data_IF_819239879055
#
_entry.id   IF_819239879055
#
_cell.length_a   1.000
_cell.length_b   1.000
_cell.length_c   1.000
_cell.angle_alpha   90.00
_cell.angle_beta   90.00
_cell.angle_gamma   90.00
#
_symmetry.space_group_name_H-M   'P 1'
#
loop_
_entity.id
_entity.type
_entity.pdbx_description
1 polymer ?
#
# COMPACT_ATOMS: atom_id res chain seq x y z
N UNK A 1 -17.29 16.17 -15.94
CA UNK A 1 -16.75 14.93 -14.97
C UNK A 1 -16.46 14.39 -15.89
N UNK A 2 -15.98 13.99 -17.26
CA UNK A 2 -16.09 13.14 -18.15
C UNK A 2 -14.35 13.08 -19.13
N UNK A 3 -14.18 11.05 -18.99
CA UNK A 3 -13.00 10.59 -19.75
C UNK A 3 -12.01 10.90 -19.73
N UNK A 4 -11.20 12.00 -18.84
CA UNK A 4 -9.61 12.83 -18.61
C UNK A 4 -9.37 12.20 -16.98
N UNK A 5 -9.99 12.47 -15.85
CA UNK A 5 -9.79 12.09 -14.74
C UNK A 5 -9.86 10.60 -14.42
N UNK A 6 -10.98 9.82 -14.78
CA UNK A 6 -11.25 9.05 -15.39
C UNK A 6 -9.93 7.97 -15.71
N UNK A 7 -9.09 8.37 -16.81
CA UNK A 7 -7.95 7.66 -17.55
C UNK A 7 -6.89 8.09 -16.06
N UNK A 8 -6.64 9.21 -15.82
CA UNK A 8 -5.66 9.46 -14.83
C UNK A 8 -5.55 8.59 -13.74
N UNK A 9 -6.64 8.24 -12.83
CA UNK A 9 -7.24 7.75 -11.69
C UNK A 9 -6.54 6.33 -11.84
N UNK A 10 -7.16 5.47 -12.93
CA UNK A 10 -7.30 4.14 -13.31
C UNK A 10 -5.12 4.17 -13.80
N UNK A 11 -4.94 5.25 -14.28
CA UNK A 11 -3.55 4.92 -14.89
C UNK A 11 -2.59 5.00 -13.44
N UNK A 12 -3.00 6.03 -11.97
CA UNK A 12 -1.95 5.80 -11.05
C UNK A 12 -2.30 4.73 -10.19
N UNK A 13 -3.42 4.25 -10.16
CA UNK A 13 -3.94 3.02 -9.80
C UNK A 13 -2.93 1.71 -10.22
N UNK A 14 -3.13 1.68 -11.64
CA UNK A 14 -2.03 0.90 -12.52
C UNK A 14 -0.45 0.92 -11.99
N UNK A 15 -0.40 1.92 -12.15
CA UNK A 15 1.40 2.34 -11.94
C UNK A 15 1.27 1.64 -10.44
N UNK A 16 0.93 2.29 -9.92
CA UNK A 16 0.86 1.74 -7.82
C UNK A 16 0.75 -0.20 -7.93
N UNK A 17 -0.19 -0.59 -8.92
CA UNK A 17 -0.09 -1.69 -8.64
C UNK A 17 0.92 -2.89 -9.42
N UNK A 18 1.54 -2.41 -10.68
CA UNK A 18 2.80 -2.69 -10.99
C UNK A 18 3.91 -2.47 -10.20
N UNK A 19 4.33 -1.41 -9.85
CA UNK A 19 5.03 -1.06 -8.97
C UNK A 19 5.16 -1.75 -7.61
N UNK A 20 4.53 -1.55 -6.91
CA UNK A 20 3.84 -2.50 -5.79
C UNK A 20 4.28 -3.93 -6.07
N UNK A 21 3.87 -4.69 -7.15
CA UNK A 21 4.10 -6.15 -7.45
C UNK A 21 5.74 -6.49 -7.74
N UNK A 22 5.93 -5.41 -8.59
CA UNK A 22 7.98 -5.01 -8.51
C UNK A 22 8.60 -5.30 -7.49
N UNK A 23 7.90 -4.66 -6.43
CA UNK A 23 8.60 -4.27 -5.45
C UNK A 23 8.63 -5.89 -4.29
N UNK A 24 7.34 -6.18 -4.22
CA UNK A 24 7.35 -7.82 -3.47
C UNK A 24 8.47 -8.64 -4.10
N UNK A 25 8.72 -8.62 -5.32
CA UNK A 25 9.84 -9.11 -5.94
C UNK A 25 11.34 -9.19 -5.73
N UNK A 26 11.39 -7.75 -5.70
CA UNK A 26 12.38 -7.43 -4.87
C UNK A 26 13.15 -7.41 -3.40
N UNK A 27 11.61 -7.14 -3.17
CA UNK A 27 12.16 -7.19 -1.17
C UNK A 27 11.82 -8.30 -0.30
N UNK A 28 11.30 -9.63 -1.39
CA UNK A 28 11.63 -11.09 -1.00
C UNK A 28 13.10 -11.28 -0.99
N UNK A 29 13.66 -11.34 -1.93
CA UNK A 29 14.43 -11.49 -2.57
C UNK A 29 16.10 -10.57 -1.99
N UNK A 30 15.87 -9.79 -1.47
CA UNK A 30 16.24 -8.42 -0.23
C UNK A 30 16.09 -9.45 1.03
N UNK A 31 15.28 -10.23 1.25
CA UNK A 31 15.05 -9.97 2.79
C UNK A 31 15.39 -11.57 2.50
N UNK A 32 15.76 -12.18 1.66
CA UNK A 32 16.25 -13.63 1.88
C UNK A 32 18.32 -13.82 1.71
N UNK A 33 18.64 -12.12 1.20
CA UNK A 33 19.91 -11.82 1.21
C UNK A 33 20.55 -11.03 2.52
N UNK A 34 19.99 -10.49 3.28
CA UNK A 34 20.13 -9.94 4.10
C UNK A 34 19.18 -10.11 5.22
N UNK A 35 19.14 -9.24 6.86
CA UNK A 35 18.29 -9.42 7.72
C UNK A 35 16.87 -8.49 7.00
N UNK A 36 16.05 -8.98 7.01
CA UNK A 36 14.45 -8.68 6.55
C UNK A 36 14.38 -7.66 7.33
N UNK A 37 14.79 -6.75 8.43
CA UNK A 37 14.68 -6.00 9.66
C UNK A 37 15.30 -5.00 8.45
N UNK A 38 16.62 -4.96 8.22
CA UNK A 38 17.85 -4.79 7.17
C UNK A 38 17.12 -3.91 5.98
N UNK A 39 17.09 -4.98 5.34
CA UNK A 39 16.17 -4.80 4.19
C UNK A 39 15.15 -3.48 3.90
N UNK A 40 14.16 -4.08 5.00
CA UNK A 40 12.62 -2.86 5.23
C UNK A 40 13.29 -1.42 5.06
N UNK A 41 14.45 -1.40 6.08
CA UNK A 41 15.30 -0.14 6.48
C UNK A 41 15.58 0.47 5.20
N UNK A 42 16.59 -0.09 4.38
CA UNK A 42 16.95 -0.02 3.21
C UNK A 42 15.97 0.67 2.48
N UNK A 43 15.15 -0.25 1.84
CA UNK A 43 14.13 -0.07 0.83
C UNK A 43 13.69 1.18 1.23
N UNK A 44 12.68 1.65 2.38
CA UNK A 44 12.05 3.18 2.87
C UNK A 44 13.20 3.96 3.17
N UNK A 45 14.68 3.96 3.51
CA UNK A 45 15.01 5.10 2.97
C UNK A 45 14.92 5.52 2.04
N UNK A 46 15.15 4.49 0.53
CA UNK A 46 15.22 4.75 -0.55
C UNK A 46 14.07 5.38 -1.51
N UNK A 47 12.71 4.65 -0.69
CA UNK A 47 11.48 5.32 -1.02
C UNK A 47 11.09 6.65 -0.57
N UNK A 48 11.37 6.77 0.64
CA UNK A 48 11.82 8.26 1.57
C UNK A 48 12.04 9.93 0.74
N UNK A 49 13.41 9.27 0.61
CA UNK A 49 14.33 10.07 -0.37
C UNK A 49 14.15 9.91 -1.96
N UNK A 50 13.20 9.44 -2.29
CA UNK A 50 12.42 9.25 -3.53
C UNK A 50 11.22 10.29 -3.50
N UNK A 51 10.38 10.46 -2.53
CA UNK A 51 9.43 11.21 -1.90
C UNK A 51 9.74 12.34 -1.68
N UNK A 52 10.97 12.87 -1.38
CA UNK A 52 11.21 14.23 -0.83
C UNK A 52 11.89 14.42 -2.20
N UNK A 53 12.87 13.89 -3.08
CA UNK A 53 12.66 14.21 -4.47
C UNK A 53 11.84 15.08 -5.14
N UNK A 54 11.12 13.87 -5.43
CA UNK A 54 9.78 14.10 -6.04
C UNK A 54 9.23 15.65 -5.75
N UNK A 55 9.16 15.98 -3.92
CA UNK A 55 8.78 17.05 -3.48
C UNK A 55 9.12 18.38 -3.83
N UNK A 56 10.52 18.66 -4.43
CA UNK A 56 11.47 19.72 -4.66
C UNK A 56 11.27 19.65 -5.91
N UNK A 57 11.00 18.22 -6.74
CA UNK A 57 10.88 18.89 -8.74
C UNK A 57 9.37 19.31 -9.04
N UNK A 58 8.62 18.59 -7.69
CA UNK A 58 7.55 19.39 -7.74
C UNK A 58 7.31 20.43 -7.82
N UNK A 59 5.90 21.53 -8.07
CA UNK A 59 5.18 22.45 -7.98
C UNK A 59 4.50 23.05 -6.41
N UNK A 60 4.85 21.94 -5.85
CA UNK A 60 4.02 21.43 -4.94
C UNK A 60 4.24 22.60 -3.26
N UNK A 61 3.08 22.78 -2.57
CA UNK A 61 3.55 23.29 -1.22
C UNK A 61 3.68 22.90 -0.50
N UNK A 62 4.87 23.48 0.28
CA UNK A 62 5.65 22.80 1.77
C UNK A 62 4.88 23.51 2.52
N UNK A 63 4.14 24.02 2.76
CA UNK A 63 3.11 24.85 3.94
C UNK A 63 2.56 23.45 5.00
N UNK A 64 3.12 22.79 5.94
CA UNK A 64 2.20 22.13 6.97
C UNK A 64 1.39 22.40 8.02
N UNK A 65 0.24 22.14 7.88
CA UNK A 65 -0.61 21.98 8.89
C UNK A 65 -0.66 21.25 9.75
N UNK A 66 -0.95 21.66 11.31
CA UNK A 66 -0.92 20.42 12.36
C UNK A 66 -1.72 19.31 11.66
N UNK A 67 -3.07 19.72 11.30
CA UNK A 67 -3.57 18.38 10.79
C UNK A 67 -3.27 17.36 9.72
N UNK A 68 -2.80 17.82 8.88
CA UNK A 68 -2.02 17.53 7.99
C UNK A 68 -0.79 16.76 8.05
N UNK A 69 0.00 17.49 9.04
CA UNK A 69 1.35 16.65 9.32
C UNK A 69 0.79 15.72 10.03
N UNK A 70 -0.03 15.57 11.08
CA UNK A 70 -0.36 14.56 11.95
C UNK A 70 -0.79 13.48 11.65
N UNK A 71 -1.97 13.50 10.35
CA UNK A 71 -2.43 12.01 9.37
C UNK A 71 -1.13 11.77 8.46
N UNK A 72 -0.55 12.59 8.11
CA UNK A 72 0.53 12.01 7.12
C UNK A 72 1.59 11.31 7.79
N UNK A 73 1.85 11.89 9.29
CA UNK A 73 2.85 10.94 10.57
C UNK A 73 1.91 9.67 10.63
N UNK A 74 1.01 9.94 11.19
CA UNK A 74 0.05 8.26 11.26
C UNK A 74 0.16 7.55 10.06
N UNK A 75 -0.49 7.85 8.96
CA UNK A 75 -0.40 7.14 7.42
C UNK A 75 0.95 6.62 7.86
N UNK A 76 2.42 7.04 7.64
CA UNK A 76 4.02 7.01 7.50
C UNK A 76 4.26 5.79 8.56
N UNK A 77 3.57 5.95 9.68
CA UNK A 77 3.29 5.03 11.14
C UNK A 77 2.78 3.60 10.74
N UNK A 78 2.02 3.50 10.28
CA UNK A 78 0.99 2.52 9.48
C UNK A 78 2.00 1.43 8.29
N UNK A 79 2.39 2.90 7.86
CA UNK A 79 3.30 2.09 6.43
C UNK A 79 4.46 1.48 6.67
N UNK A 80 5.64 2.29 7.55
CA UNK A 80 6.18 1.28 7.86
C UNK A 80 6.02 0.02 8.77
N UNK A 81 4.95 0.15 9.95
CA UNK A 81 4.74 -0.92 10.60
C UNK A 81 4.53 -2.52 9.48
N UNK A 82 3.26 -2.03 8.64
CA UNK A 82 3.05 -2.95 7.49
C UNK A 82 4.18 -3.32 6.69
N UNK A 83 4.45 -2.94 6.42
CA UNK A 83 6.13 -3.19 5.73
C UNK A 83 7.39 -4.17 6.13
N UNK A 84 7.48 -3.74 7.69
CA UNK A 84 8.69 -4.50 8.25
C UNK A 84 7.78 -5.75 8.59
N UNK A 85 6.24 -6.03 9.05
CA UNK A 85 5.54 -7.17 8.83
C UNK A 85 5.66 -7.85 7.65
N UNK A 86 5.81 -7.11 6.66
CA UNK A 86 5.86 -8.12 5.42
C UNK A 86 7.30 -8.27 5.30
N UNK A 87 8.35 -7.98 4.94
CA UNK A 87 9.83 -8.58 5.07
C UNK A 87 10.21 -9.46 6.24
N UNK A 88 9.55 -9.21 7.13
CA UNK A 88 9.71 -10.53 7.85
C UNK A 88 9.03 -11.42 8.31
N UNK A 89 7.39 -11.67 7.42
CA UNK A 89 7.05 -12.16 7.07
C UNK A 89 7.32 -12.75 5.64
N UNK A 90 7.84 -12.30 4.63
CA UNK A 90 8.28 -13.16 3.95
C UNK A 90 9.51 -14.00 3.63
N UNK A 91 10.44 -14.08 5.36
CA UNK A 91 11.17 -14.99 5.74
C UNK A 91 10.76 -16.37 6.51
N UNK A 92 9.22 -16.67 6.70
CA UNK A 92 8.63 -17.19 7.47
C UNK A 92 7.46 -18.13 6.76
N UNK A 93 7.35 -17.61 5.95
CA UNK A 93 5.97 -18.69 4.85
C UNK A 93 6.11 -18.23 3.62
N UNK A 94 4.84 -18.46 2.95
CA UNK A 94 5.23 -17.85 1.41
C UNK A 94 4.96 -16.67 1.13
N UNK A 95 6.08 -16.37 0.65
CA UNK A 95 5.66 -15.09 -0.04
C UNK A 95 4.36 -14.48 -0.77
N UNK A 96 4.11 -15.44 -1.33
CA UNK A 96 2.68 -15.48 -2.46
C UNK A 96 1.36 -15.26 -0.92
N UNK A 97 1.55 -15.75 -0.55
CA UNK A 97 0.44 -15.70 1.12
C UNK A 97 0.36 -14.14 1.51
N UNK A 98 1.81 -13.74 1.98
CA UNK A 98 2.00 -12.48 2.85
C UNK A 98 1.66 -11.68 2.07
N UNK A 99 2.63 -11.19 0.73
CA UNK A 99 2.14 -10.37 -0.25
C UNK A 99 0.52 -10.11 -0.87
N UNK A 100 -0.40 -11.69 -1.02
CA UNK A 100 -1.93 -11.65 -1.02
C UNK A 100 -2.52 -11.22 -0.05
N UNK A 101 -2.19 -11.55 1.04
CA UNK A 101 -2.42 -10.94 2.48
C UNK A 101 -2.10 -9.02 2.48
N UNK A 102 -1.38 -9.25 2.44
CA UNK A 102 -0.97 -7.30 2.54
C UNK A 102 -1.38 -6.94 1.33
N UNK A 103 -1.95 -7.02 -0.14
CA UNK A 103 -2.07 -6.51 -0.71
C UNK A 103 -3.80 -6.26 -0.68
N UNK A 104 -4.76 -7.28 0.54
CA UNK A 104 -5.67 -6.41 0.91
C UNK A 104 -5.63 -5.32 1.47
N UNK A 105 -5.19 -4.65 1.77
CA UNK A 105 -5.38 -3.47 2.90
C UNK A 105 -6.16 -2.63 2.59
N UNK A 106 -6.54 -2.77 0.82
CA UNK A 106 -7.91 -1.76 0.40
C UNK A 106 -9.51 -2.60 1.06
N UNK A 107 -9.73 -3.07 1.77
CA UNK A 107 -10.50 -4.16 2.34
C UNK A 107 -10.84 -3.64 3.62
N UNK A 108 -9.70 -3.62 4.11
CA UNK A 108 -10.02 -2.86 5.71
C UNK A 108 -9.70 -1.45 5.83
N UNK A 109 -9.18 -0.96 4.37
CA UNK A 109 -9.38 0.71 3.94
C UNK A 109 -11.64 1.21 3.68
N UNK A 110 -11.66 0.16 2.74
CA UNK A 110 -12.96 0.16 2.57
C UNK A 110 -14.22 -0.13 3.62
N UNK A 111 -13.56 -0.84 4.84
CA UNK A 111 -14.68 -0.97 5.81
C UNK A 111 -14.35 0.38 6.62
N UNK A 112 -13.52 0.87 6.98
CA UNK A 112 -13.17 2.17 7.61
C UNK A 112 -13.82 3.43 7.03
N UNK A 113 -13.97 3.38 5.45
CA UNK A 113 -14.18 3.80 5.03
C UNK A 113 -16.16 3.95 4.86
N UNK A 114 -16.31 2.99 5.12
CA UNK A 114 -18.00 2.53 5.66
C UNK A 114 -18.76 2.41 6.97
N UNK A 115 -17.81 2.15 8.19
CA UNK A 115 -17.95 2.50 8.94
C UNK A 115 -17.75 3.86 9.77
N UNK A 116 -16.67 4.12 9.49
CA UNK A 116 -16.26 5.56 10.30
C UNK A 116 -16.44 6.48 9.68
N UNK A 117 -16.03 6.22 8.09
CA UNK A 117 -16.24 7.71 7.48
C UNK A 117 -17.66 8.29 6.92
N UNK A 118 -18.72 7.19 7.27
CA UNK A 118 -20.11 7.51 6.58
C UNK A 118 -19.97 6.95 4.59
N UNK A 119 -19.40 6.59 4.36
CA UNK A 119 -19.47 6.05 2.96
C UNK A 119 -20.43 4.88 2.46
N UNK A 120 -21.01 5.54 1.54
CA UNK A 120 -22.07 4.87 0.89
C UNK A 120 -21.66 3.64 0.75
N UNK A 121 -22.56 2.75 1.47
CA UNK A 121 -22.33 1.22 1.24
C UNK A 121 -23.66 0.33 0.36
N UNK A 122 -22.90 -0.01 -0.96
CA UNK A 122 -23.69 -0.20 -2.24
C UNK A 122 -22.99 -1.52 -2.01
N UNK A 123 -24.67 -2.47 -2.25
CA UNK A 123 -25.07 -4.07 -2.92
C UNK A 123 -23.20 -4.58 -3.73
N UNK A 124 -23.27 -3.40 -4.25
CA UNK A 124 -21.99 -3.78 -5.68
C UNK A 124 -20.41 -3.70 -4.77
N UNK A 125 -20.00 -2.52 -3.98
CA UNK A 125 -19.04 -2.35 -3.38
C UNK A 125 -19.31 -3.87 -2.25
N UNK A 126 -20.01 -3.92 -1.36
CA UNK A 126 -20.20 -5.10 -0.19
C UNK A 126 -19.24 -6.27 -1.79
N UNK A 127 -20.05 -6.97 -2.63
CA UNK A 127 -19.81 -8.13 -3.53
C UNK A 127 -18.53 -8.13 -3.67
N UNK A 128 -17.72 -7.05 -4.16
CA UNK A 128 -16.42 -6.99 -4.62
C UNK A 128 -15.66 -7.12 -3.34
N UNK A 129 -15.59 -6.69 -1.96
CA UNK A 129 -15.20 -7.09 -0.55
C UNK A 129 -14.95 -8.90 -0.84
N UNK A 130 -16.38 -9.25 -0.57
CA UNK A 130 -16.54 -10.41 -1.11
C UNK A 130 -15.59 -11.26 -1.93
N UNK A 131 -15.81 -10.77 -2.74
CA UNK A 131 -15.03 -11.62 -4.20
C UNK A 131 -13.51 -11.48 -3.66
N UNK A 132 -13.21 -10.10 -3.20
CA UNK A 132 -11.64 -9.94 -3.26
C UNK A 132 -11.07 -11.06 -1.99
N UNK A 133 -12.04 -11.35 -0.86
CA UNK A 133 -11.87 -12.32 0.41
C UNK A 133 -11.86 -13.72 0.22
N UNK A 134 -12.51 -13.87 -1.17
CA UNK A 134 -12.50 -15.50 -1.54
C UNK A 134 -11.09 -15.63 -2.59
N UNK A 135 -10.96 -14.45 -3.41
CA UNK A 135 -10.08 -15.14 -3.97
C UNK A 135 -8.24 -14.83 -3.52
N UNK A 136 -8.55 -14.27 -2.18
CA UNK A 136 -7.47 -14.86 -1.38
C UNK A 136 -7.01 -15.52 -0.33
N UNK A 137 -8.40 -16.15 -0.24
CA UNK A 137 -8.18 -17.76 0.73
C UNK A 137 -7.93 -18.49 -0.64
N UNK A 138 -8.34 -18.23 -1.68
CA UNK A 138 -8.14 -19.36 -2.85
C UNK A 138 -6.57 -19.21 -3.23
N UNK A 139 -6.08 -18.12 -3.31
CA UNK A 139 -4.63 -17.93 -3.81
C UNK A 139 -3.51 -17.72 -2.62
N UNK A 140 -4.51 -18.30 -1.15
CA UNK A 140 -3.26 -18.45 -0.14
C UNK A 140 -3.43 -20.07 -0.10
N UNK A 141 -4.30 -20.72 -0.47
CA UNK A 141 -3.95 -22.06 -0.27
C UNK A 141 -2.87 -23.17 -1.39
#
# INVERSE_FOLDING_TARGET
MGFTEMDSTVLFGFITMVTWGIWIVLGNAASESIDPRTAAAISYLVAGLLALGFIIVSDASLAVTMRGGLLAGMAGLFTGTGLISMYVGFTHGSTTVVSTLGAMYFVVAAIIGMVVLGDDVTITKFTGIMFAVISVVLVSR
#
